data_IF_311274540897
#
_entry.id   IF_311274540897
#
_cell.length_a   1.000
_cell.length_b   1.000
_cell.length_c   1.000
_cell.angle_alpha   90.00
_cell.angle_beta   90.00
_cell.angle_gamma   90.00
#
_symmetry.space_group_name_H-M   'P 1'
#
loop_
_entity.id
_entity.type
_entity.pdbx_description
1 polymer ?
#
# COMPACT_ATOMS: atom_id res chain seq x y z
N UNK A 1 14.39 13.18 1.91
CA UNK A 1 13.59 12.48 2.25
C UNK A 1 13.10 11.49 2.41
N UNK A 2 12.24 10.47 1.90
CA UNK A 2 11.65 9.32 1.16
C UNK A 2 10.94 9.53 2.59
N UNK A 3 9.06 8.90 2.54
CA UNK A 3 7.90 9.02 3.14
C UNK A 3 8.48 7.76 3.79
N UNK A 4 8.31 7.37 5.11
CA UNK A 4 8.16 5.59 5.73
C UNK A 4 6.47 5.12 4.74
N UNK A 5 6.89 4.12 4.16
CA UNK A 5 5.89 3.43 4.19
C UNK A 5 5.21 1.95 4.42
N UNK A 6 4.50 1.16 5.11
CA UNK A 6 3.90 0.26 5.68
C UNK A 6 3.15 -0.74 4.20
N UNK A 7 4.35 -2.07 4.60
CA UNK A 7 3.86 -3.15 3.01
C UNK A 7 3.53 -4.20 4.16
N UNK A 8 2.15 -4.86 3.49
CA UNK A 8 1.64 -5.65 4.05
C UNK A 8 1.47 -6.58 3.23
N UNK A 9 3.16 -7.63 3.35
CA UNK A 9 2.98 -8.97 2.31
C UNK A 9 1.96 -10.45 2.39
N UNK A 10 0.98 -10.43 1.57
CA UNK A 10 0.75 -11.51 1.86
C UNK A 10 0.62 -12.64 1.01
N UNK A 11 0.30 -14.08 0.89
CA UNK A 11 0.68 -15.09 0.42
C UNK A 11 -0.47 -14.76 -1.01
N UNK A 12 -1.29 -14.34 -1.13
CA UNK A 12 -2.17 -14.34 -2.37
C UNK A 12 -2.60 -12.25 -3.13
N UNK A 13 -2.19 -12.07 -1.75
CA UNK A 13 -2.29 -10.07 -2.06
C UNK A 13 -1.76 -9.61 -1.21
N UNK A 14 -1.38 -8.24 -1.54
CA UNK A 14 -0.26 -7.34 -0.82
C UNK A 14 -0.67 -5.95 -0.67
N UNK A 15 -0.74 -4.83 0.32
CA UNK A 15 -1.32 -3.27 -0.27
C UNK A 15 0.19 -2.63 0.48
N UNK A 16 0.05 -1.84 0.07
CA UNK A 16 0.96 -0.53 0.41
C UNK A 16 0.17 0.59 0.85
N UNK A 17 0.39 1.07 2.78
CA UNK A 17 -0.14 2.59 2.89
C UNK A 17 1.15 3.54 3.49
N UNK A 18 0.78 4.32 3.46
CA UNK A 18 1.66 5.67 3.65
C UNK A 18 0.71 6.76 5.05
N UNK A 19 1.31 7.30 5.80
CA UNK A 19 0.75 8.02 6.84
C UNK A 19 0.80 9.38 6.36
N UNK A 20 -0.56 10.28 5.97
CA UNK A 20 -0.54 11.32 5.10
C UNK A 20 -1.95 12.06 6.42
N UNK A 21 -1.25 13.24 6.57
CA UNK A 21 -2.03 14.14 8.00
C UNK A 21 -2.61 13.29 9.27
N UNK A 22 -1.32 12.70 9.47
CA UNK A 22 -2.05 12.00 10.99
C UNK A 22 -2.47 10.83 10.27
N UNK A 23 -2.90 10.28 8.89
CA UNK A 23 -3.89 9.19 8.83
C UNK A 23 -3.40 7.91 7.99
N UNK A 24 -3.69 6.75 8.46
CA UNK A 24 -3.14 5.59 7.63
C UNK A 24 -3.97 5.93 6.33
N UNK A 25 -3.29 6.24 4.86
CA UNK A 25 -3.80 6.21 3.47
C UNK A 25 -3.51 5.02 3.08
N UNK A 26 -3.83 4.31 1.92
CA UNK A 26 -3.98 3.00 0.90
C UNK A 26 -3.29 3.99 -0.16
N UNK A 27 -2.11 3.52 -0.89
CA UNK A 27 -1.90 3.57 -1.76
C UNK A 27 -2.38 3.00 -3.34
N UNK A 28 -3.28 3.60 -3.86
CA UNK A 28 -3.87 3.01 -5.53
C UNK A 28 -2.48 2.31 -5.58
N UNK A 29 -2.59 1.07 -6.66
CA UNK A 29 -2.05 0.70 -7.77
C UNK A 29 -1.87 1.01 -9.29
N UNK A 30 -1.16 0.77 -9.98
CA UNK A 30 -0.99 1.51 -11.31
C UNK A 30 -2.43 1.68 -12.15
N UNK A 31 -3.17 0.31 -11.40
CA UNK A 31 -4.67 -0.05 -11.97
C UNK A 31 -5.81 0.72 -11.42
N UNK A 32 -5.33 1.43 -10.61
CA UNK A 32 -6.36 2.02 -9.91
C UNK A 32 -7.17 1.25 -8.55
N UNK A 33 -6.67 0.13 -8.87
CA UNK A 33 -6.77 -0.74 -7.23
C UNK A 33 -6.16 -0.49 -5.72
N UNK A 34 -6.66 -1.21 -4.86
CA UNK A 34 -5.90 -1.02 -3.44
C UNK A 34 -5.36 -2.15 -2.96
N UNK A 35 -5.21 -3.40 -3.85
CA UNK A 35 -4.87 -4.72 -3.95
C UNK A 35 -3.86 -5.19 -5.41
N UNK A 36 -2.75 -5.72 -4.26
CA UNK A 36 -1.61 -6.28 -5.93
C UNK A 36 -1.66 -7.01 -5.65
N UNK A 37 -2.21 -8.64 -6.41
CA UNK A 37 -2.26 -10.04 -6.68
C UNK A 37 -0.42 -10.22 -6.32
N UNK A 38 -0.33 -11.36 -5.43
CA UNK A 38 0.94 -11.59 -5.20
C UNK A 38 1.65 -12.76 -6.29
N UNK A 39 1.52 -12.80 -7.46
CA UNK A 39 1.72 -13.54 -8.51
C UNK A 39 3.01 -13.13 -9.10
#
# INVERSE_FOLDING_TARGET
MGKIIGIDLGTTNSVVAVMEGGEPTVIPTAEGGRLCPSV
#
